data_IF_381364555196
#
_entry.id   IF_381364555196
#
_cell.length_a   1.000
_cell.length_b   1.000
_cell.length_c   1.000
_cell.angle_alpha   90.00
_cell.angle_beta   90.00
_cell.angle_gamma   90.00
#
_symmetry.space_group_name_H-M   'P 1'
#
loop_
_entity.id
_entity.type
_entity.pdbx_description
1 polymer ?
#
# COMPACT_ATOMS: atom_id res chain seq x y z
N UNK A 1 34.33 20.31 6.99
CA UNK A 1 32.83 20.28 6.94
C UNK A 1 32.34 21.18 6.46
N UNK A 2 31.49 21.96 5.36
CA UNK A 2 30.64 22.57 5.28
C UNK A 2 29.40 22.54 6.36
N UNK A 3 28.58 23.65 6.56
CA UNK A 3 27.56 23.43 7.29
C UNK A 3 26.04 23.29 6.03
N UNK A 4 26.39 23.06 5.39
CA UNK A 4 25.43 22.53 4.39
C UNK A 4 25.44 20.89 4.06
N UNK A 5 26.70 20.46 4.32
CA UNK A 5 27.15 18.92 4.26
C UNK A 5 26.24 17.97 5.43
N UNK A 6 26.43 19.06 6.69
CA UNK A 6 25.81 18.36 8.05
C UNK A 6 24.26 18.22 7.71
N UNK A 7 23.92 19.53 7.21
CA UNK A 7 22.13 19.40 6.92
C UNK A 7 21.42 18.26 5.93
N UNK A 8 21.97 17.83 5.15
CA UNK A 8 21.61 17.44 4.04
C UNK A 8 22.11 15.57 4.67
N UNK A 9 23.11 15.30 5.30
CA UNK A 9 23.10 13.85 5.85
C UNK A 9 22.11 13.74 7.08
N UNK A 10 21.62 14.50 7.94
CA UNK A 10 20.61 14.27 8.94
C UNK A 10 19.22 14.13 8.02
N UNK A 11 18.84 14.49 6.82
CA UNK A 11 17.58 14.56 6.14
C UNK A 11 18.07 13.42 5.62
N UNK A 12 18.27 12.81 4.98
CA UNK A 12 18.40 11.49 3.34
C UNK A 12 18.43 10.17 4.05
N UNK A 13 17.39 9.57 4.35
CA UNK A 13 16.98 8.03 4.18
C UNK A 13 17.56 7.67 3.03
N UNK A 14 18.24 6.32 2.70
CA UNK A 14 18.68 5.69 2.26
C UNK A 14 18.28 3.89 2.76
N UNK A 15 16.90 3.62 1.79
CA UNK A 15 16.35 2.50 2.46
C UNK A 15 16.28 1.59 1.06
N UNK A 16 17.15 2.17 0.14
CA UNK A 16 17.17 0.79 -1.20
C UNK A 16 18.13 -0.13 -1.17
N UNK A 17 18.85 -0.46 -0.15
CA UNK A 17 19.62 -1.99 0.45
C UNK A 17 18.32 -3.16 1.08
N UNK A 18 17.32 -1.81 1.99
CA UNK A 18 16.04 -2.99 2.07
C UNK A 18 15.07 -3.06 0.89
N UNK A 19 14.75 -2.05 0.32
CA UNK A 19 13.92 -2.06 -1.00
C UNK A 19 14.36 -3.38 -1.93
N UNK A 20 15.58 -3.59 -2.54
CA UNK A 20 16.05 -4.64 -2.77
C UNK A 20 15.79 -6.44 -2.26
N UNK A 21 15.88 -6.36 -1.23
CA UNK A 21 15.47 -7.70 -0.27
C UNK A 21 14.24 -7.98 -0.42
N UNK A 22 12.94 -7.31 -1.33
CA UNK A 22 11.76 -7.19 -1.28
C UNK A 22 11.47 -8.60 -2.12
N UNK A 23 10.74 -10.06 -1.62
CA UNK A 23 10.97 -10.88 -2.50
C UNK A 23 9.70 -11.16 -3.59
N UNK A 24 9.18 -9.98 -3.43
CA UNK A 24 8.21 -9.19 -5.21
C UNK A 24 9.08 -8.88 -5.85
N UNK A 25 10.57 -8.04 -6.11
CA UNK A 25 11.31 -8.21 -7.06
C UNK A 25 12.13 -9.98 -7.74
N UNK A 26 12.03 -10.71 -6.80
CA UNK A 26 12.54 -12.00 -7.40
C UNK A 26 12.50 -12.18 -8.98
N UNK A 27 13.33 -13.01 -9.49
CA UNK A 27 12.99 -13.52 -10.87
C UNK A 27 13.23 -12.48 -12.03
N UNK A 28 13.59 -11.00 -11.17
CA UNK A 28 13.99 -9.87 -12.12
C UNK A 28 12.74 -8.74 -12.40
N UNK A 29 12.01 -9.11 -11.77
CA UNK A 29 10.62 -8.12 -11.57
C UNK A 29 11.50 -6.92 -11.48
N UNK A 30 10.58 -5.56 -11.80
CA UNK A 30 10.81 -4.51 -11.15
C UNK A 30 9.43 -3.54 -10.44
N UNK A 31 9.42 -3.03 -9.55
CA UNK A 31 8.55 -1.83 -8.73
C UNK A 31 8.62 -0.62 -9.39
N UNK A 32 7.24 -0.31 -10.42
CA UNK A 32 7.07 0.78 -10.85
C UNK A 32 6.05 1.49 -10.20
N UNK A 33 5.49 1.29 -9.77
CA UNK A 33 4.01 1.67 -9.21
C UNK A 33 4.19 0.97 -7.38
N UNK A 34 3.42 1.92 -6.17
CA UNK A 34 3.35 1.50 -4.66
C UNK A 34 2.51 2.77 -4.10
N UNK A 35 1.18 2.38 -3.77
CA UNK A 35 0.63 3.42 -3.06
C UNK A 35 -0.42 2.48 -1.89
N UNK A 36 -0.76 3.12 -1.07
CA UNK A 36 -2.04 2.77 -0.13
C UNK A 36 -3.52 3.27 -1.45
N UNK A 37 -4.45 2.37 -1.51
CA UNK A 37 -5.50 2.62 -2.28
C UNK A 37 -6.43 2.20 -1.78
N UNK A 38 -7.84 3.32 -1.24
CA UNK A 38 -9.09 2.79 -0.76
C UNK A 38 -9.95 1.31 -1.37
N UNK A 39 -10.03 0.97 -0.81
CA UNK A 39 -11.01 -0.66 -1.49
C UNK A 39 -12.39 -0.40 -0.98
N UNK A 40 -13.22 -0.90 -2.09
CA UNK A 40 -14.52 -1.81 -1.17
C UNK A 40 -14.22 -3.36 -1.13
N UNK A 41 -14.22 -3.98 0.42
CA UNK A 41 -14.10 -5.64 -0.12
C UNK A 41 -15.18 -6.03 -0.12
N UNK A 42 -15.60 -7.33 -0.63
CA UNK A 42 -16.46 -7.73 -0.69
C UNK A 42 -16.46 -9.34 -0.45
N UNK A 43 -17.08 -10.25 0.57
CA UNK A 43 -17.09 -11.68 0.63
C UNK A 43 -17.72 -12.29 -0.25
N UNK A 44 -17.85 -13.07 -1.05
CA UNK A 44 -18.61 -13.56 -1.77
C UNK A 44 -19.77 -14.85 -1.01
N UNK A 45 -21.16 -14.28 -0.50
CA UNK A 45 -21.15 -15.39 0.14
C UNK A 45 -22.47 -16.02 -0.93
N UNK A 46 -23.34 -17.46 -0.34
CA UNK A 46 -24.07 -18.33 -0.34
C UNK A 46 -25.00 -17.52 -1.14
N UNK A 47 -26.03 -18.08 -2.24
CA UNK A 47 -27.11 -17.03 -3.19
C UNK A 47 -28.00 -16.44 -1.87
N UNK A 48 -28.24 -17.25 -1.06
CA UNK A 48 -29.43 -16.75 -0.34
C UNK A 48 -29.29 -15.90 1.21
N UNK A 49 -28.54 -15.39 1.20
CA UNK A 49 -27.69 -13.90 2.67
C UNK A 49 -28.29 -12.90 2.06
N UNK A 50 -28.63 -11.99 3.05
CA UNK A 50 -28.50 -10.55 2.77
C UNK A 50 -27.07 -9.47 2.22
N UNK A 51 -27.32 -8.83 1.21
CA UNK A 51 -26.09 -8.54 0.50
C UNK A 51 -25.40 -7.71 1.60
N UNK A 52 -24.27 -8.34 1.72
CA UNK A 52 -23.35 -7.33 2.77
C UNK A 52 -22.92 -6.01 2.50
N UNK A 53 -22.51 -5.22 2.80
CA UNK A 53 -21.89 -3.94 3.00
C UNK A 53 -20.80 -4.13 2.90
N UNK A 54 -20.01 -3.70 1.92
CA UNK A 54 -18.51 -4.36 1.81
C UNK A 54 -17.59 -3.29 2.56
N UNK A 55 -16.51 -3.77 3.34
CA UNK A 55 -16.00 -2.81 3.93
C UNK A 55 -14.80 -2.36 3.24
N UNK A 56 -14.56 -0.69 3.96
CA UNK A 56 -14.00 -0.27 3.28
C UNK A 56 -12.40 -0.10 3.70
N UNK A 57 -11.38 -0.77 3.14
CA UNK A 57 -9.94 -0.94 3.76
C UNK A 57 -8.95 -0.20 2.73
N UNK A 58 -7.69 0.00 3.40
CA UNK A 58 -6.63 0.71 2.95
C UNK A 58 -6.20 -0.28 2.08
N UNK A 59 -5.57 -0.38 1.25
CA UNK A 59 -4.87 -1.59 0.65
C UNK A 59 -3.57 -1.09 -0.29
N UNK A 60 -2.35 -1.55 0.18
CA UNK A 60 -1.27 -1.18 -0.31
C UNK A 60 -1.24 -1.89 -1.61
N UNK A 61 -0.95 -1.52 -2.75
CA UNK A 61 -0.92 -1.78 -4.08
C UNK A 61 0.42 -1.87 -4.52
N UNK A 62 1.03 -2.28 -5.14
CA UNK A 62 2.13 -2.68 -5.77
C UNK A 62 2.10 -3.34 -7.48
N UNK A 63 2.92 -2.43 -8.50
CA UNK A 63 2.72 -3.12 -9.90
C UNK A 63 3.80 -3.19 -9.82
N UNK A 64 4.63 -4.67 -10.78
CA UNK A 64 5.56 -5.33 -10.54
C UNK A 64 5.45 -5.09 -12.78
N UNK A 65 6.77 -5.08 -13.31
CA UNK A 65 6.87 -5.19 -14.14
C UNK A 65 8.26 -6.15 -14.46
N UNK A 66 7.87 -7.10 -15.39
CA UNK A 66 9.36 -7.96 -16.00
C UNK A 66 9.79 -7.80 -17.58
N UNK A 67 11.06 -7.47 -17.41
CA UNK A 67 11.49 -6.44 -18.90
C UNK A 67 11.53 -5.56 -18.70
N UNK A 68 11.76 -4.77 -20.20
CA UNK A 68 12.01 -3.03 -20.11
C UNK A 68 10.21 -2.19 -20.14
N UNK A 69 9.91 -1.23 -19.08
CA UNK A 69 8.71 -1.08 -18.73
C UNK A 69 8.23 -0.57 -20.36
N UNK A 70 8.47 -0.15 -21.70
CA UNK A 70 8.52 -0.22 -23.05
C UNK A 70 7.95 -1.14 -23.77
N UNK A 71 8.31 -1.92 -23.09
CA UNK A 71 8.09 -3.70 -23.40
C UNK A 71 7.90 -4.90 -22.50
N UNK A 72 6.68 -4.51 -22.20
CA UNK A 72 7.35 -5.43 -20.78
C UNK A 72 6.73 -7.16 -21.33
N UNK A 73 7.66 -7.74 -20.80
CA UNK A 73 6.98 -9.20 -21.10
C UNK A 73 5.80 -9.73 -19.58
N UNK A 74 6.08 -9.35 -18.75
CA UNK A 74 4.76 -9.63 -17.75
C UNK A 74 4.92 -8.25 -17.38
N UNK A 75 3.10 -8.41 -16.42
CA UNK A 75 2.62 -7.23 -15.62
C UNK A 75 2.51 -7.85 -14.15
N UNK A 76 2.45 -7.86 -12.65
CA UNK A 76 1.73 -8.01 -12.38
C UNK A 76 1.51 -7.33 -11.39
N UNK A 77 0.54 -7.54 -10.92
CA UNK A 77 -0.21 -6.75 -9.42
C UNK A 77 -0.08 -7.71 -8.44
N UNK A 78 0.39 -6.83 -6.86
CA UNK A 78 -0.06 -7.58 -5.91
C UNK A 78 0.01 -7.13 -4.58
N UNK A 79 -1.57 -7.54 -4.04
CA UNK A 79 -2.20 -6.48 -3.13
C UNK A 79 -2.19 -7.01 -1.80
N UNK A 80 -1.71 -6.24 -1.13
CA UNK A 80 -2.05 -6.52 1.06
C UNK A 80 -1.90 -5.83 1.44
N UNK A 81 -2.56 -5.90 2.82
CA UNK A 81 -3.16 -5.06 3.47
C UNK A 81 -2.41 -5.13 4.72
N UNK A 82 -2.41 -3.74 5.60
CA UNK A 82 -1.89 -4.02 6.92
C UNK A 82 -2.72 -4.12 7.99
N UNK A 83 -4.23 -4.12 8.10
CA UNK A 83 -4.82 -4.98 8.80
C UNK A 83 -5.18 -6.52 9.11
N UNK A 84 -4.94 -6.79 7.73
CA UNK A 84 -4.81 -8.76 7.50
C UNK A 84 -3.39 -8.86 7.20
N UNK A 85 -2.53 -9.30 7.77
CA UNK A 85 -1.41 -9.50 7.03
C UNK A 85 -1.05 -10.55 6.21
N UNK A 86 -2.23 -11.65 6.32
CA UNK A 86 -2.28 -12.65 5.35
C UNK A 86 -3.19 -12.34 4.14
N UNK A 87 -3.47 -11.30 3.89
CA UNK A 87 -4.09 -10.74 3.15
C UNK A 87 -2.91 -10.67 2.02
N UNK A 88 -3.26 -11.45 1.03
CA UNK A 88 -1.99 -11.03 -0.45
C UNK A 88 -3.00 -11.42 -1.71
N UNK A 89 -3.27 -11.27 -2.66
CA UNK A 89 -3.42 -11.39 -3.66
C UNK A 89 -2.65 -10.75 -4.74
N UNK A 90 -2.61 -11.70 -5.90
CA UNK A 90 -2.01 -11.31 -6.94
C UNK A 90 -2.20 -11.86 -8.26
N UNK A 91 -1.68 -10.78 -9.09
CA UNK A 91 -2.09 -11.29 -11.15
C UNK A 91 -0.96 -11.32 -11.65
N UNK A 92 -0.57 -12.09 -12.33
CA UNK A 92 0.48 -11.98 -13.42
C UNK A 92 -0.20 -11.88 -15.18
N UNK A 93 -0.26 -11.41 -15.29
CA UNK A 93 -0.29 -11.18 -17.40
C UNK A 93 0.45 -11.10 -17.97
N UNK A 94 0.71 -12.12 -19.34
CA UNK A 94 1.36 -11.64 -20.35
C UNK A 94 0.64 -10.68 -21.11
N UNK A 95 1.37 -10.98 -22.45
CA UNK A 95 0.75 -10.43 -23.45
C UNK A 95 -0.56 -11.64 -24.43
N UNK A 96 0.01 -12.70 -23.95
CA UNK A 96 -1.33 -14.11 -24.63
C UNK A 96 -2.68 -14.24 -23.62
N UNK A 97 -2.11 -14.19 -21.89
CA UNK A 97 -2.94 -13.92 -21.20
C UNK A 97 -3.81 -12.16 -21.77
N UNK A 98 -3.77 -11.52 -21.87
CA UNK A 98 -3.66 -9.86 -22.34
C UNK A 98 -4.98 -10.02 -23.58
N UNK A 99 -4.37 -11.06 -24.32
CA UNK A 99 -5.42 -11.00 -25.58
C UNK A 99 -6.72 -11.77 -25.11
N UNK A 100 -6.45 -12.52 -24.04
CA UNK A 100 -7.61 -12.86 -23.90
C UNK A 100 -8.92 -12.07 -22.82
N UNK A 101 -8.12 -11.40 -21.93
CA UNK A 101 -8.70 -10.05 -21.41
C UNK A 101 -9.50 -8.82 -22.27
N UNK A 102 -8.40 -8.42 -23.73
CA UNK A 102 -8.95 -7.52 -24.55
C UNK A 102 -10.13 -8.08 -24.89
N UNK A 103 -10.56 -9.79 -25.22
CA UNK A 103 -11.37 -10.13 -26.16
C UNK A 103 -12.55 -9.90 -25.06
N UNK A 104 -12.62 -10.49 -23.63
CA UNK A 104 -13.64 -10.62 -23.12
C UNK A 104 -14.05 -9.29 -22.36
N UNK A 105 -13.32 -8.44 -22.52
CA UNK A 105 -13.74 -6.60 -21.69
C UNK A 105 -14.00 -6.04 -23.11
N UNK A 106 -13.60 -6.17 -23.78
CA UNK A 106 -13.47 -5.14 -25.51
C UNK A 106 -12.70 -4.28 -25.43
N UNK A 107 -11.51 -4.58 -25.00
CA UNK A 107 -10.06 -3.56 -24.47
C UNK A 107 -9.64 -2.76 -25.86
N UNK A 108 -9.70 -1.69 -25.95
CA UNK A 108 -8.89 -1.24 -27.10
C UNK A 108 -7.49 -1.00 -26.82
N UNK A 109 -7.14 -1.12 -26.31
CA UNK A 109 -5.43 -0.60 -25.68
C UNK A 109 -4.73 -1.92 -26.00
N UNK A 110 -3.65 -1.83 -26.38
CA UNK A 110 -2.22 -2.45 -26.72
C UNK A 110 -1.76 -3.53 -25.23
N UNK A 111 -1.24 -4.17 -24.87
CA UNK A 111 -0.59 -5.09 -23.64
C UNK A 111 0.41 -3.86 -23.33
N UNK A 112 1.18 -3.42 -24.65
CA UNK A 112 2.02 -2.31 -23.85
C UNK A 112 1.29 -0.83 -22.66
N UNK A 113 0.44 -0.78 -23.23
CA UNK A 113 -0.15 0.01 -22.48
C UNK A 113 -1.04 -0.18 -21.50
N UNK A 114 -0.91 -1.67 -20.82
CA UNK A 114 -2.05 -1.82 -19.86
C UNK A 114 -1.32 -1.78 -18.27
N UNK A 115 0.13 -1.43 -18.47
CA UNK A 115 0.48 -0.69 -17.25
C UNK A 115 0.49 0.71 -16.49
N UNK A 116 0.37 1.72 -17.98
CA UNK A 116 -0.30 2.68 -17.72
C UNK A 116 -1.52 2.92 -17.27
N UNK A 117 -2.56 2.45 -17.92
CA UNK A 117 -3.74 2.27 -17.83
C UNK A 117 -4.07 1.50 -16.09
N UNK A 118 -3.36 0.56 -15.66
CA UNK A 118 -3.61 0.39 -14.50
C UNK A 118 -3.00 1.28 -13.19
N UNK A 119 -2.06 2.15 -13.34
CA UNK A 119 -1.50 2.88 -12.38
C UNK A 119 -2.78 3.98 -12.87
N UNK A 120 -3.10 4.51 -13.76
CA UNK A 120 -4.11 5.52 -14.21
C UNK A 120 -5.51 5.43 -13.15
N UNK A 121 -6.06 4.51 -13.06
CA UNK A 121 -7.19 3.43 -12.66
C UNK A 121 -7.00 3.65 -11.20
N UNK A 122 -5.82 2.85 -10.57
CA UNK A 122 -5.67 2.90 -8.65
C UNK A 122 -5.28 4.32 -8.44
N UNK A 123 -4.68 5.73 -9.30
CA UNK A 123 -4.47 6.74 -9.14
C UNK A 123 -5.90 7.75 -8.94
N UNK A 124 -7.11 7.39 -10.09
CA UNK A 124 -8.29 7.78 -9.83
C UNK A 124 -8.63 7.24 -8.96
N UNK A 125 -9.21 6.21 -8.01
CA UNK A 125 -9.44 6.03 -7.15
C UNK A 125 -8.69 6.53 -5.67
N UNK A 126 -7.66 6.68 -5.90
CA UNK A 126 -7.01 7.60 -4.81
C UNK A 126 -7.70 9.40 -4.59
N UNK A 127 -7.40 9.61 -6.43
CA UNK A 127 -7.71 11.02 -6.06
C UNK A 127 -9.34 11.40 -6.12
N UNK A 128 -10.23 10.42 -6.60
CA UNK A 128 -11.69 11.19 -6.45
C UNK A 128 -12.70 9.89 -6.46
N UNK A 129 -12.63 9.46 -4.82
CA UNK A 129 -12.45 7.89 -4.65
C UNK A 129 -14.32 7.83 -4.51
N UNK A 130 -14.75 9.24 -4.83
CA UNK A 130 -16.56 8.69 -5.12
C UNK A 130 -17.46 8.85 -6.76
N UNK A 131 -15.92 8.84 -7.37
CA UNK A 131 -16.09 8.88 -8.53
C UNK A 131 -15.34 7.61 -9.64
N UNK A 132 -14.24 7.25 -8.44
CA UNK A 132 -13.80 5.87 -9.41
C UNK A 132 -13.52 4.96 -7.94
N UNK A 133 -13.81 4.04 -8.34
CA UNK A 133 -13.96 2.83 -6.99
C UNK A 133 -13.29 1.47 -7.43
N UNK A 134 -12.20 1.00 -6.71
CA UNK A 134 -11.84 -0.07 -6.79
C UNK A 134 -12.68 -0.84 -5.80
N UNK A 135 -13.39 -2.24 -6.13
CA UNK A 135 -14.12 -3.15 -5.60
C UNK A 135 -13.62 -3.83 -5.91
N UNK A 136 -13.23 -5.46 -4.51
CA UNK A 136 -12.62 -6.03 -4.64
C UNK A 136 -13.65 -7.25 -4.63
N UNK A 137 -14.20 -8.22 -4.65
CA UNK A 137 -15.16 -9.19 -4.66
C UNK A 137 -14.26 -10.61 -4.33
N UNK A 138 -14.44 -10.83 -3.49
CA UNK A 138 -13.54 -12.20 -2.88
C UNK A 138 -13.98 -13.63 -2.67
N UNK A 139 -14.05 -14.51 -3.46
CA UNK A 139 -14.46 -15.59 -3.21
C UNK A 139 -14.33 -16.83 -2.76
N UNK A 140 -14.84 -17.83 -2.57
CA UNK A 140 -14.48 -19.17 -1.40
C UNK A 140 -13.13 -19.73 -1.62
N UNK A 141 -12.81 -19.81 -3.29
CA UNK A 141 -11.88 -20.58 -3.87
C UNK A 141 -10.55 -20.09 -3.99
N UNK A 142 -10.50 -18.46 -3.14
CA UNK A 142 -9.13 -18.27 -3.12
C UNK A 142 -9.02 -17.08 -4.17
N UNK A 143 -9.98 -16.95 -5.06
CA UNK A 143 -10.04 -16.14 -6.30
C UNK A 143 -10.56 -15.12 -5.45
N UNK A 144 -10.08 -14.18 -6.40
CA UNK A 144 -10.69 -12.89 -6.52
C UNK A 144 -10.93 -12.12 -7.79
N UNK A 145 -11.92 -11.15 -7.44
CA UNK A 145 -11.93 -10.50 -8.91
C UNK A 145 -12.30 -8.58 -8.57
N UNK A 146 -11.57 -7.70 -9.08
CA UNK A 146 -11.18 -6.47 -8.73
C UNK A 146 -11.91 -5.83 -10.04
N UNK A 147 -12.80 -5.41 -9.76
CA UNK A 147 -13.80 -4.24 -10.52
C UNK A 147 -13.43 -3.04 -10.20
N UNK A 148 -12.85 -2.30 -11.27
CA UNK A 148 -12.65 -0.58 -10.98
C UNK A 148 -13.70 0.00 -11.70
N UNK A 149 -14.40 0.14 -10.75
CA UNK A 149 -16.14 1.23 -11.33
C UNK A 149 -15.80 2.62 -11.04
N UNK A 150 -16.44 3.14 -12.65
CA UNK A 150 -16.72 4.79 -12.11
C UNK A 150 -18.60 5.16 -12.31
N UNK A 151 -18.39 5.55 -11.13
CA UNK A 151 -20.37 6.23 -11.18
C UNK A 151 -19.93 7.28 -12.00
N UNK A 152 -20.76 7.92 -12.55
CA UNK A 152 -21.21 8.97 -13.12
C UNK A 152 -22.86 9.40 -13.03
N UNK A 153 -22.74 9.43 -12.01
CA UNK A 153 -24.11 9.97 -11.10
C UNK A 153 -25.44 9.08 -11.21
N UNK A 154 -26.07 9.20 -11.97
CA UNK A 154 -27.05 8.21 -12.43
C UNK A 154 -26.63 6.56 -12.76
N UNK A 155 -25.77 6.18 -13.14
CA UNK A 155 -25.23 4.66 -13.30
C UNK A 155 -23.15 4.66 -12.90
N UNK A 156 -23.30 3.35 -13.03
CA UNK A 156 -22.40 2.64 -12.10
C UNK A 156 -21.60 1.71 -13.48
N UNK A 157 -20.34 2.55 -13.77
CA UNK A 157 -19.85 1.68 -15.02
C UNK A 157 -18.48 0.69 -15.05
N UNK A 158 -18.57 -0.21 -15.43
CA UNK A 158 -17.09 -1.07 -15.11
C UNK A 158 -15.97 -0.72 -16.28
N UNK A 159 -15.10 0.06 -15.95
CA UNK A 159 -14.29 0.23 -16.77
C UNK A 159 -12.71 -1.04 -17.03
N UNK A 160 -12.85 -1.52 -16.36
CA UNK A 160 -11.35 -3.01 -15.92
C UNK A 160 -12.15 -4.02 -14.84
N UNK A 161 -11.90 -5.12 -15.60
CA UNK A 161 -11.75 -6.35 -14.43
C UNK A 161 -10.57 -6.66 -14.31
N UNK A 162 -9.67 -7.48 -13.22
CA UNK A 162 -8.81 -7.74 -13.20
C UNK A 162 -9.17 -9.24 -12.04
N UNK A 163 -8.39 -9.94 -12.33
CA UNK A 163 -8.87 -11.67 -12.01
C UNK A 163 -7.48 -12.01 -10.90
N UNK A 164 -7.60 -11.80 -9.73
CA UNK A 164 -6.63 -12.11 -8.74
C UNK A 164 -6.79 -13.74 -8.14
N UNK A 165 -5.55 -14.28 -8.04
CA UNK A 165 -5.39 -15.16 -6.71
C UNK A 165 -4.84 -15.06 -5.59
N UNK A 166 -4.98 -15.33 -4.64
CA UNK A 166 -4.45 -15.80 -3.15
C UNK A 166 -3.27 -16.26 -3.09
N UNK A 167 -2.21 -15.63 -2.85
CA UNK A 167 -0.72 -16.63 -3.30
C UNK A 167 -0.70 -17.58 -1.83
N UNK A 168 0.85 -18.48 -2.25
CA UNK A 168 0.76 -19.19 -0.96
C UNK A 168 0.84 -19.27 -0.29
N UNK A 169 1.18 -20.21 0.77
CA UNK A 169 1.65 -19.59 2.31
C UNK A 169 2.66 -19.31 2.37
N UNK A 170 3.70 -20.48 2.21
CA UNK A 170 5.08 -19.53 1.38
C UNK A 170 5.16 -18.23 0.89
N UNK A 171 4.57 -17.69 0.11
CA UNK A 171 4.83 -16.70 -0.47
C UNK A 171 4.41 -15.33 0.45
N UNK A 172 2.85 -16.19 1.45
CA UNK A 172 2.53 -15.08 2.31
C UNK A 172 3.32 -15.07 3.45
N UNK A 173 4.38 -16.21 4.27
CA UNK A 173 4.84 -15.82 4.73
C UNK A 173 6.46 -15.23 4.96
N UNK A 174 6.96 -15.17 3.15
CA UNK A 174 8.44 -14.46 3.07
C UNK A 174 7.99 -12.92 3.24
N UNK A 175 6.53 -12.57 2.33
CA UNK A 175 6.24 -11.63 2.21
C UNK A 175 6.21 -10.27 3.81
N UNK A 176 5.45 -11.16 4.43
CA UNK A 176 5.18 -10.76 5.83
C UNK A 176 6.58 -10.78 6.45
N UNK A 177 7.44 -11.79 6.72
CA UNK A 177 8.42 -11.93 7.30
C UNK A 177 9.42 -10.49 6.57
N UNK A 178 9.66 -10.48 5.12
CA UNK A 178 10.14 -9.10 4.20
C UNK A 178 9.53 -7.86 4.98
N UNK A 179 8.34 -7.42 5.11
CA UNK A 179 7.32 -6.52 5.53
C UNK A 179 7.93 -6.03 7.05
N UNK A 180 7.61 -6.96 7.93
CA UNK A 180 8.31 -7.04 9.24
C UNK A 180 9.78 -6.76 9.37
N UNK A 181 10.87 -7.10 8.94
CA UNK A 181 12.19 -6.96 9.22
C UNK A 181 12.86 -5.59 8.39
N UNK A 182 11.74 -5.07 7.24
CA UNK A 182 11.98 -4.18 6.42
C UNK A 182 11.60 -2.65 7.53
N UNK A 183 10.29 -2.78 8.08
CA UNK A 183 9.69 -1.47 9.23
C UNK A 183 10.51 -1.87 10.15
N UNK A 184 10.80 -2.73 10.75
CA UNK A 184 12.05 -3.24 12.48
C UNK A 184 13.04 -2.52 12.17
N UNK A 185 13.70 -2.79 10.74
CA UNK A 185 15.09 -1.72 10.57
C UNK A 185 14.96 -0.13 9.74
N UNK A 186 13.97 -0.14 9.50
CA UNK A 186 13.37 1.49 9.37
C UNK A 186 13.49 1.97 10.66
N UNK A 187 12.86 1.72 11.38
CA UNK A 187 12.18 1.94 12.71
C UNK A 187 13.98 2.18 13.60
N UNK A 188 14.15 0.83 13.67
CA UNK A 188 16.10 1.08 14.46
C UNK A 188 16.73 1.56 13.76
N UNK A 189 16.98 2.07 12.75
CA UNK A 189 17.77 3.51 11.83
C UNK A 189 17.37 4.72 12.20
N UNK A 190 16.18 4.95 12.24
CA UNK A 190 15.37 5.96 12.63
C UNK A 190 15.36 6.93 14.43
N UNK A 191 15.51 5.41 15.32
CA UNK A 191 15.37 5.68 16.54
C UNK A 191 16.76 5.83 16.98
N UNK A 192 18.07 5.48 15.96
CA UNK A 192 19.36 5.47 16.06
C UNK A 192 19.94 7.27 15.93
N UNK A 193 18.95 7.88 14.66
CA UNK A 193 19.43 8.66 13.94
C UNK A 193 18.46 9.72 15.32
N UNK A 194 17.35 9.32 15.80
CA UNK A 194 16.61 10.33 16.88
C UNK A 194 17.77 10.18 17.88
N UNK A 195 18.45 9.77 18.23
CA UNK A 195 19.67 9.56 19.58
C UNK A 195 20.83 10.07 18.94
N UNK A 196 20.95 10.47 17.65
CA UNK A 196 22.00 11.33 17.32
C UNK A 196 22.29 12.65 17.80
N UNK A 197 20.75 13.25 17.01
CA UNK A 197 19.85 14.17 17.37
C UNK A 197 20.06 14.78 18.18
N UNK A 198 19.51 13.76 19.37
CA UNK A 198 19.39 14.35 20.70
C UNK A 198 20.48 14.30 21.40
N UNK A 199 21.85 14.03 21.50
CA UNK A 199 23.25 14.28 21.48
C UNK A 199 23.93 15.50 20.97
N UNK A 200 24.06 15.77 19.87
CA UNK A 200 24.20 16.72 19.46
C UNK A 200 22.97 18.19 19.84
N UNK A 201 22.09 18.34 19.74
CA UNK A 201 21.40 19.43 20.48
C UNK A 201 21.63 19.41 21.77
N UNK A 202 21.87 18.37 22.59
CA UNK A 202 22.52 18.06 24.36
C UNK A 202 23.84 19.17 24.00
N UNK A 203 24.42 18.68 23.16
CA UNK A 203 26.09 19.36 23.28
C UNK A 203 26.38 20.88 22.70
N UNK A 204 25.04 21.03 21.47
CA UNK A 204 25.11 22.68 21.09
C UNK A 204 24.09 23.58 21.86
N UNK A 205 23.13 23.05 21.93
CA UNK A 205 22.06 23.54 22.76
C UNK A 205 21.43 23.25 23.83
N UNK A 206 21.79 22.80 25.19
CA UNK A 206 21.37 22.42 26.22
C UNK A 206 19.73 22.64 26.57
N UNK A 207 19.61 23.82 26.85
CA UNK A 207 18.43 25.11 26.72
C UNK A 207 17.51 24.81 25.92
N UNK A 208 17.80 24.29 24.50
CA UNK A 208 16.79 24.02 23.51
C UNK A 208 16.27 22.47 23.60
N UNK A 209 17.04 21.79 24.03
CA UNK A 209 16.59 20.47 24.37
C UNK A 209 15.31 20.09 26.13
N UNK A 210 15.87 20.95 26.79
CA UNK A 210 15.08 21.11 27.78
C UNK A 210 13.88 21.58 27.99
N UNK A 211 13.64 22.75 26.84
CA UNK A 211 11.99 23.03 26.19
C UNK A 211 11.72 21.95 25.59
N UNK A 212 12.12 21.50 24.73
CA UNK A 212 11.82 20.16 23.56
C UNK A 212 11.14 19.19 24.60
N UNK A 213 11.78 18.54 25.25
CA UNK A 213 11.57 17.53 26.15
C UNK A 213 10.07 18.12 27.43
N UNK A 214 10.11 19.14 27.71
CA UNK A 214 9.09 20.02 28.80
C UNK A 214 8.13 20.22 27.46
N UNK A 215 7.83 20.41 26.87
CA UNK A 215 7.06 20.68 25.65
C UNK A 215 6.43 19.07 25.12
N UNK A 216 7.26 18.44 25.01
CA UNK A 216 6.65 16.92 24.75
C UNK A 216 6.27 16.35 25.92
N UNK A 217 6.31 16.66 26.91
CA UNK A 217 6.15 15.69 28.02
C UNK A 217 4.56 16.40 28.44
N UNK A 218 4.50 17.87 28.14
CA UNK A 218 3.02 18.54 28.52
C UNK A 218 2.26 18.00 27.41
N UNK A 219 2.49 17.95 26.32
CA UNK A 219 1.34 17.85 24.93
C UNK A 219 0.89 15.76 25.47
N UNK A 220 1.84 15.23 25.95
CA UNK A 220 1.60 13.70 26.56
C UNK A 220 0.49 13.71 27.28
N UNK A 221 0.71 14.53 28.33
CA UNK A 221 -0.55 14.37 29.28
C UNK A 221 -1.41 15.10 28.60
N UNK A 222 -1.59 16.13 28.30
CA UNK A 222 -2.77 16.30 27.24
C UNK A 222 -3.26 15.19 26.73
N UNK A 223 -2.71 14.55 26.22
CA UNK A 223 -3.06 13.32 25.27
C UNK A 223 -3.57 12.40 26.52
N UNK A 224 -2.76 12.28 27.36
CA UNK A 224 -3.62 11.13 28.05
C UNK A 224 -4.84 11.75 28.95
N UNK A 225 -5.07 13.02 29.14
CA UNK A 225 -6.15 13.34 30.00
C UNK A 225 -7.21 13.41 28.74
N UNK A 226 -7.31 13.73 27.42
CA UNK A 226 -8.06 13.43 26.85
C UNK A 226 -8.85 11.90 26.03
N UNK A 227 -8.22 10.99 26.62
CA UNK A 227 -8.47 9.97 26.46
C UNK A 227 -8.90 9.33 27.48
N UNK A 228 -8.66 9.35 28.93
CA UNK A 228 -9.41 9.33 30.15
C UNK A 228 -10.57 9.66 30.19
N UNK A 229 -11.02 11.47 29.44
CA UNK A 229 -12.35 11.94 29.78
C UNK A 229 -12.77 11.05 28.58
N UNK A 230 -12.46 10.63 27.29
CA UNK A 230 -13.37 9.93 26.62
C UNK A 230 -13.63 8.51 27.33
N UNK A 231 -12.89 8.04 28.07
CA UNK A 231 -13.57 6.36 28.52
C UNK A 231 -14.31 6.65 29.57
N UNK A 232 -14.76 8.09 30.22
CA UNK A 232 -15.59 8.19 31.16
C UNK A 232 -16.99 8.69 30.11
N UNK A 233 -16.64 9.05 29.38
CA UNK A 233 -18.18 9.31 28.99
C UNK A 233 -18.53 8.27 28.06
N UNK A 234 -17.36 7.19 27.68
CA UNK A 234 -18.34 5.85 26.94
C UNK A 234 -18.46 5.06 27.94
N UNK A 235 -18.61 4.89 28.97
CA UNK A 235 -18.86 4.21 30.17
C UNK A 235 -20.15 4.45 30.86
N UNK A 236 -20.79 5.52 30.51
CA UNK A 236 -22.24 5.37 31.03
C UNK A 236 -23.43 5.41 30.02
#
# INVERSE_FOLDING_TARGET
MNKNEVNNFLCQFDFSALEELDPSLADGYTACYRKEVPFEIKVEQAKDGPQEIGSLEVITVKLLTLGEESKPKRIKIELTCEADLFFHFTQTVDERSFEAMQTSQKLMINFSEYLEVLIKMFNSCIGDPHSFLAVLTVKKDGKARLDFIKNVEYKFIELLVCELVQSSEETIRESISYRYNAIKSKNSIMYKRLQDINLLIKSKNPSLLMQLQKTVSKQMELRKNRHYIRSIYNAS
#
